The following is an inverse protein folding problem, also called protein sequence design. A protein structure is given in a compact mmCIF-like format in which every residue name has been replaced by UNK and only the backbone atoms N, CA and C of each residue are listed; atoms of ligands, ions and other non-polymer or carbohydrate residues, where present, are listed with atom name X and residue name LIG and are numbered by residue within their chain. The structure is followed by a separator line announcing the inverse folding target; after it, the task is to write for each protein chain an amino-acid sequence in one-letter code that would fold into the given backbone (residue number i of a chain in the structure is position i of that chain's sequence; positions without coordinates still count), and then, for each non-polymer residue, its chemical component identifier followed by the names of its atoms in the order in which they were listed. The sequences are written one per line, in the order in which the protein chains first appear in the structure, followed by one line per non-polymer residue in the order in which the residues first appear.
data_IF_797112593734
#
_entry.id   IF_797112593734
#
_cell.length_a   1.000
_cell.length_b   1.000
_cell.length_c   1.000
_cell.angle_alpha   90.00
_cell.angle_beta   90.00
_cell.angle_gamma   90.00
#
_symmetry.space_group_name_H-M   'P 1'
#
loop_
_entity.id
_entity.type
_entity.pdbx_description
1 polymer ?
#
# COMPACT_ATOMS: atom_id res chain seq x y z
N UNK A 1 20.21 12.51 -5.65
CA UNK A 1 20.42 11.77 -4.24
C UNK A 1 18.78 11.32 -4.52
N UNK A 2 19.06 9.72 -4.36
CA UNK A 2 17.44 9.01 -4.04
C UNK A 2 17.15 8.79 -2.49
N UNK A 3 16.00 8.70 -2.24
CA UNK A 3 15.43 8.35 -0.82
C UNK A 3 15.65 6.63 -0.65
N UNK A 4 15.75 6.32 -0.27
CA UNK A 4 15.71 4.81 -0.13
C UNK A 4 15.77 3.84 0.62
N UNK A 5 14.49 3.22 1.00
CA UNK A 5 14.21 2.70 2.19
C UNK A 5 14.85 0.87 2.23
N UNK A 6 15.38 -0.02 1.68
CA UNK A 6 16.22 -0.91 1.49
C UNK A 6 16.44 -1.15 -0.16
N UNK A 7 17.83 -1.89 -0.16
CA UNK A 7 18.01 -2.74 -1.11
C UNK A 7 18.04 -4.42 -0.27
N UNK A 8 17.83 -5.33 -1.25
CA UNK A 8 17.88 -6.46 -0.89
C UNK A 8 18.14 -7.16 -2.77
N UNK A 9 18.76 -8.65 -2.12
CA UNK A 9 18.63 -9.48 -3.45
C UNK A 9 17.80 -10.33 -2.95
N UNK A 10 16.94 -10.85 -4.23
CA UNK A 10 15.94 -12.24 -4.25
C UNK A 10 15.66 -12.55 -5.41
N UNK A 11 14.31 -13.17 -5.87
CA UNK A 11 14.05 -13.39 -7.23
C UNK A 11 13.06 -12.76 -7.54
N UNK A 12 12.60 -12.10 -8.91
CA UNK A 12 11.40 -11.52 -9.22
C UNK A 12 10.39 -12.71 -8.85
N UNK A 13 9.20 -11.41 -8.05
CA UNK A 13 8.15 -12.70 -7.47
C UNK A 13 6.74 -12.31 -8.83
N UNK A 14 6.87 -11.50 -9.36
CA UNK A 14 5.45 -11.55 -10.10
C UNK A 14 5.94 -11.09 -11.89
N UNK A 15 5.15 -11.26 -12.63
CA UNK A 15 5.35 -10.88 -14.05
C UNK A 15 6.15 -11.91 -14.67
N UNK A 16 6.75 -11.52 -16.06
CA UNK A 16 6.95 -12.55 -16.92
C UNK A 16 8.67 -13.20 -16.26
N UNK A 17 9.28 -12.06 -15.59
CA UNK A 17 10.54 -12.85 -15.28
C UNK A 17 10.48 -13.81 -13.96
N UNK A 18 9.05 -13.98 -13.35
CA UNK A 18 8.85 -14.83 -11.66
C UNK A 18 10.01 -16.05 -12.14
N UNK A 19 10.66 -15.75 -10.72
CA UNK A 19 11.76 -16.83 -10.46
C UNK A 19 13.34 -16.12 -10.73
N UNK A 20 13.51 -15.61 -11.37
CA UNK A 20 14.72 -14.96 -11.56
C UNK A 20 15.24 -13.99 -10.67
N UNK A 21 16.64 -14.25 -10.09
CA UNK A 21 17.74 -13.78 -9.44
C UNK A 21 17.98 -12.57 -9.79
N UNK A 22 17.14 -11.51 -8.96
CA UNK A 22 17.09 -10.00 -9.27
C UNK A 22 17.64 -8.41 -7.64
N UNK A 23 18.25 -7.79 -8.05
CA UNK A 23 18.19 -6.56 -7.13
C UNK A 23 18.05 -5.69 -7.17
N UNK A 24 16.61 -5.45 -5.82
CA UNK A 24 15.89 -5.09 -5.65
C UNK A 24 16.14 -3.84 -4.67
N UNK A 25 16.09 -2.30 -5.81
CA UNK A 25 16.20 -0.87 -5.27
C UNK A 25 14.75 -0.62 -4.72
N UNK A 26 14.40 -0.39 -3.43
CA UNK A 26 12.76 0.26 -2.92
C UNK A 26 13.36 1.70 -2.70
N UNK A 27 11.78 2.49 -3.17
CA UNK A 27 12.10 3.56 -2.92
C UNK A 27 11.22 4.14 -1.82
N UNK A 28 11.78 5.12 -1.24
CA UNK A 28 10.42 5.86 -0.16
C UNK A 28 9.74 6.74 -1.00
N UNK A 29 8.11 6.98 -0.75
CA UNK A 29 7.61 8.09 -1.11
C UNK A 29 6.69 7.27 -1.90
N UNK A 30 5.24 7.80 -1.30
CA UNK A 30 4.17 7.00 -2.26
C UNK A 30 3.32 8.21 -2.37
N UNK A 31 2.52 8.58 -3.85
CA UNK A 31 1.54 9.67 -3.95
C UNK A 31 -0.06 9.31 -3.97
N UNK A 32 -0.24 7.69 -4.02
CA UNK A 32 -1.26 7.06 -3.29
C UNK A 32 -1.33 7.54 -1.98
N UNK A 33 -2.19 8.34 -1.64
CA UNK A 33 -1.93 9.20 -0.72
C UNK A 33 -3.47 7.84 0.35
N UNK A 34 -2.97 6.51 0.89
CA UNK A 34 -3.88 6.13 1.88
C UNK A 34 -3.67 6.66 3.05
N UNK A 35 -4.67 7.87 3.09
CA UNK A 35 -4.72 9.28 4.04
C UNK A 35 -5.42 8.36 5.30
N UNK A 36 -5.20 7.44 5.89
CA UNK A 36 -5.48 6.67 7.09
C UNK A 36 -5.09 6.95 8.60
N UNK A 37 -5.83 8.30 8.41
CA UNK A 37 -4.99 9.46 9.37
C UNK A 37 -5.95 9.97 10.76
N UNK A 38 -5.87 10.27 11.97
CA UNK A 38 -6.44 10.38 13.02
C UNK A 38 -5.67 11.98 12.72
N UNK A 39 -6.46 13.23 13.12
CA UNK A 39 -6.01 14.90 13.16
C UNK A 39 -4.90 14.68 14.18
N UNK A 40 -4.35 15.85 14.30
CA UNK A 40 -3.28 16.16 15.09
C UNK A 40 -3.47 16.12 16.57
N UNK A 41 -4.56 16.15 17.21
CA UNK A 41 -5.34 16.41 18.63
C UNK A 41 -5.80 14.82 18.72
N UNK A 42 -6.02 13.86 18.07
CA UNK A 42 -6.98 12.38 18.52
C UNK A 42 -5.56 11.83 19.34
N UNK A 43 -6.10 11.50 20.38
CA UNK A 43 -5.68 10.92 21.64
C UNK A 43 -5.67 9.56 21.26
N UNK A 44 -4.12 8.59 21.02
CA UNK A 44 -4.01 7.64 20.92
C UNK A 44 -3.63 6.99 21.95
N UNK A 45 -4.21 5.52 22.22
CA UNK A 45 -3.51 4.57 23.63
C UNK A 45 -2.12 4.21 23.36
N UNK A 46 -1.39 4.47 24.59
CA UNK A 46 0.05 4.04 24.49
C UNK A 46 0.01 2.49 25.33
N UNK A 47 1.42 1.97 24.67
CA UNK A 47 1.36 0.80 25.76
C UNK A 47 1.33 1.03 27.12
N UNK A 48 1.39 1.79 28.21
CA UNK A 48 1.40 2.21 29.50
C UNK A 48 0.09 2.86 29.65
N UNK A 49 -1.14 2.44 29.00
CA UNK A 49 -2.48 3.24 29.08
C UNK A 49 -2.53 4.46 28.94
N UNK A 50 -1.42 5.07 29.03
CA UNK A 50 -1.50 6.26 28.74
C UNK A 50 -2.54 7.15 27.71
N UNK A 51 -2.27 8.18 26.98
CA UNK A 51 -3.12 9.08 26.00
C UNK A 51 -2.47 10.35 25.79
N UNK A 52 -1.72 9.54 24.24
CA UNK A 52 -0.79 10.55 23.71
C UNK A 52 -1.24 11.49 22.67
N UNK A 53 -1.17 12.67 22.54
CA UNK A 53 -1.74 13.16 20.68
C UNK A 53 -0.92 12.77 19.55
N UNK A 54 -1.45 12.42 18.30
CA UNK A 54 -1.12 11.83 17.22
C UNK A 54 -0.03 12.78 16.57
N UNK A 55 0.10 14.30 17.21
CA UNK A 55 0.90 15.27 16.70
C UNK A 55 2.33 14.71 17.58
N UNK A 56 1.74 14.06 18.40
CA UNK A 56 3.31 13.81 19.45
C UNK A 56 3.51 12.37 19.27
N UNK A 57 3.28 11.43 18.75
CA UNK A 57 3.89 10.42 18.27
C UNK A 57 5.00 10.54 17.49
N UNK A 58 6.00 9.77 17.79
CA UNK A 58 7.63 9.56 17.24
C UNK A 58 8.14 8.12 17.17
N UNK A 59 8.46 7.85 16.19
CA UNK A 59 9.47 6.92 15.68
C UNK A 59 9.55 6.05 17.44
N UNK A 60 9.73 4.77 17.39
CA UNK A 60 10.16 4.32 18.81
C UNK A 60 9.18 4.39 19.82
N UNK A 61 7.99 5.07 19.57
CA UNK A 61 6.92 5.05 20.80
C UNK A 61 6.28 3.55 20.86
N UNK A 62 5.79 2.84 21.68
CA UNK A 62 5.04 1.87 22.32
C UNK A 62 3.48 2.15 22.32
N UNK A 63 2.91 1.79 20.86
CA UNK A 63 1.33 2.58 21.62
C UNK A 63 0.85 0.52 21.76
N UNK A 64 -0.44 1.05 21.94
CA UNK A 64 -1.51 -0.33 21.95
C UNK A 64 -2.19 -0.28 20.19
N UNK A 65 -1.56 -2.36 20.29
CA UNK A 65 -2.25 -2.78 19.44
C UNK A 65 -3.04 -3.46 19.57
N UNK A 66 -3.27 -4.32 17.99
CA UNK A 66 -4.86 -5.48 18.51
C UNK A 66 -4.19 -6.38 17.12
N UNK A 67 -4.58 -7.94 18.36
CA UNK A 67 -4.28 -8.89 17.36
C UNK A 67 -4.85 -10.62 17.41
N UNK A 68 -5.38 -10.92 16.46
CA UNK A 68 -6.50 -12.22 16.97
C UNK A 68 -7.13 -12.30 18.13
N UNK A 69 -7.47 -11.00 18.20
CA UNK A 69 -8.73 -10.88 19.45
C UNK A 69 -8.13 -10.52 20.94
N UNK A 70 -6.90 -9.80 21.13
CA UNK A 70 -6.01 -9.49 21.93
C UNK A 70 -4.87 -8.41 21.78
N UNK A 71 -5.06 -7.65 22.59
CA UNK A 71 -4.24 -6.63 22.78
C UNK A 71 -2.85 -6.67 22.74
N UNK A 72 -1.94 -6.05 21.63
CA UNK A 72 -0.66 -6.22 21.91
C UNK A 72 0.43 -5.26 21.57
N UNK A 73 1.11 -5.00 22.73
CA UNK A 73 2.67 -3.63 22.32
C UNK A 73 2.71 -3.39 20.83
N UNK A 74 2.71 -2.65 20.49
CA UNK A 74 3.67 -2.35 18.56
C UNK A 74 3.93 -1.21 19.02
N UNK A 75 5.74 -1.39 18.22
CA UNK A 75 6.13 -0.23 18.48
C UNK A 75 6.04 0.51 17.21
N UNK A 76 5.96 2.11 17.23
CA UNK A 76 5.86 2.96 15.81
C UNK A 76 7.59 2.91 15.43
N UNK A 77 6.91 2.54 13.97
CA UNK A 77 8.17 2.59 13.31
C UNK A 77 8.56 3.25 12.44
N UNK A 78 7.30 4.29 11.77
CA UNK A 78 7.22 5.47 11.18
C UNK A 78 6.24 6.41 11.87
N UNK A 79 6.74 7.90 10.83
CA UNK A 79 5.92 9.01 11.66
C UNK A 79 5.49 10.13 9.92
N UNK A 80 4.77 10.32 9.59
CA UNK A 80 4.69 11.49 8.46
C UNK A 80 3.32 12.13 8.88
N UNK A 81 4.01 14.01 8.87
CA UNK A 81 3.26 14.78 9.55
C UNK A 81 2.35 15.61 7.74
N UNK A 82 1.35 15.71 7.98
CA UNK A 82 1.13 16.40 6.67
C UNK A 82 -0.47 17.53 7.03
N UNK A 83 -1.05 18.36 6.11
CA UNK A 83 -2.38 18.86 5.96
C UNK A 83 -2.95 18.56 5.18
N UNK A 84 -4.07 18.54 5.60
CA UNK A 84 -4.90 17.54 4.67
C UNK A 84 -6.54 18.62 4.54
N UNK A 85 -7.39 18.01 4.02
CA UNK A 85 -9.02 17.94 4.00
C UNK A 85 -9.42 17.18 5.48
N UNK A 86 -10.31 17.07 6.07
CA UNK A 86 -10.84 15.91 7.11
C UNK A 86 -12.14 16.44 7.35
N UNK A 87 -13.14 15.39 7.82
CA UNK A 87 -14.20 15.22 8.00
C UNK A 87 -14.11 14.86 9.77
N UNK A 88 -15.65 15.11 9.93
CA UNK A 88 -16.50 14.94 11.15
C UNK A 88 -17.67 13.51 11.40
N UNK A 89 -17.15 12.98 12.23
CA UNK A 89 -18.28 11.69 12.56
C UNK A 89 -18.78 12.43 13.66
N UNK A 90 -20.31 12.10 13.49
CA UNK A 90 -20.83 11.98 15.09
C UNK A 90 -21.28 10.50 15.21
N UNK A 91 -21.29 9.70 16.22
CA UNK A 91 -21.64 8.71 16.73
C UNK A 91 -23.30 8.55 17.50
N UNK A 92 -23.81 7.62 17.42
CA UNK A 92 -25.34 7.58 18.07
C UNK A 92 -25.58 7.33 19.56
N UNK A 93 -23.68 7.41 19.94
CA UNK A 93 -23.60 7.60 21.32
C UNK A 93 -23.10 9.19 21.73
N UNK A 94 -22.98 10.21 20.88
CA UNK A 94 -22.91 11.71 21.02
C UNK A 94 -20.84 11.77 20.93
N UNK A 95 -20.12 10.21 20.35
CA UNK A 95 -18.89 10.56 20.69
C UNK A 95 -18.68 11.56 19.26
N UNK A 96 -17.59 11.67 18.99
CA UNK A 96 -17.07 12.67 17.66
C UNK A 96 -15.82 12.27 17.31
N UNK A 97 -15.37 11.92 15.95
CA UNK A 97 -13.81 11.74 15.89
C UNK A 97 -13.89 12.82 14.01
N UNK A 98 -12.68 13.15 14.46
CA UNK A 98 -12.31 13.90 13.00
C UNK A 98 -11.29 13.08 12.12
N UNK A 99 -11.47 12.74 11.42
CA UNK A 99 -10.45 11.84 10.63
C UNK A 99 -10.64 12.60 9.16
N UNK A 100 -9.08 12.15 8.12
CA UNK A 100 -9.40 11.83 6.92
C UNK A 100 -11.03 11.32 6.64
N UNK A 101 -11.67 11.96 5.27
CA UNK A 101 -12.48 11.06 4.58
C UNK A 101 -12.40 9.46 4.19
N UNK A 102 -10.81 9.07 4.08
CA UNK A 102 -10.50 7.79 3.69
C UNK A 102 -10.29 7.08 4.67
N UNK A 103 -10.10 7.67 6.23
CA UNK A 103 -10.16 6.96 7.03
C UNK A 103 -10.72 5.59 7.90
N UNK A 104 -10.05 4.08 7.91
CA UNK A 104 -10.74 3.02 7.90
C UNK A 104 -11.21 2.59 8.96
N UNK A 105 -12.37 2.62 9.77
CA UNK A 105 -12.93 2.01 10.54
C UNK A 105 -13.43 0.71 10.30
N UNK A 106 -12.77 -0.66 11.54
CA UNK A 106 -13.31 -1.84 11.84
C UNK A 106 -15.00 -1.80 12.18
N UNK A 107 -15.89 -2.26 11.30
CA UNK A 107 -17.57 -2.14 11.62
C UNK A 107 -18.49 -3.07 11.28
N UNK A 108 -19.30 -3.59 11.30
CA UNK A 108 -20.18 -4.45 11.81
C UNK A 108 -20.26 -4.92 10.41
N UNK A 109 -19.59 -6.24 9.92
CA UNK A 109 -19.68 -6.63 8.77
C UNK A 109 -18.69 -6.97 7.85
N UNK A 110 -17.53 -6.53 7.97
CA UNK A 110 -16.54 -6.58 7.74
C UNK A 110 -14.76 -6.20 7.97
N UNK A 111 -14.19 -6.26 7.43
CA UNK A 111 -12.61 -5.79 7.72
C UNK A 111 -12.78 -4.08 7.85
N UNK A 112 -12.93 -3.67 7.25
CA UNK A 112 -12.48 -1.61 7.65
C UNK A 112 -13.33 -1.33 5.83
N UNK A 113 -13.74 0.00 6.61
CA UNK A 113 -14.71 0.47 5.12
C UNK A 113 -13.97 2.16 6.02
N UNK A 114 -14.37 3.02 4.82
CA UNK A 114 -13.80 4.32 4.62
C UNK A 114 -14.80 5.39 5.45
N UNK A 115 -14.35 6.34 6.47
CA UNK A 115 -15.18 7.12 7.07
C UNK A 115 -15.91 8.15 6.34
N UNK A 116 -15.92 8.31 5.11
CA UNK A 116 -16.70 9.33 4.56
C UNK A 116 -18.21 8.06 3.90
N UNK A 117 -17.87 7.02 4.19
CA UNK A 117 -19.09 6.10 3.90
C UNK A 117 -19.65 5.26 4.83
N UNK A 118 -19.59 6.00 6.07
CA UNK A 118 -20.12 5.26 7.57
C UNK A 118 -21.31 5.46 7.69
N UNK A 119 -21.57 6.24 7.61
CA UNK A 119 -22.84 6.34 7.54
C UNK A 119 -24.28 6.01 7.66
N UNK A 120 -24.90 5.85 8.97
CA UNK A 120 -25.66 4.30 9.23
C UNK A 120 -24.77 3.12 9.43
N UNK A 121 -23.41 2.78 9.42
CA UNK A 121 -22.32 1.70 9.66
C UNK A 121 -22.05 1.99 11.36
N UNK A 122 -22.14 0.79 12.12
CA UNK A 122 -21.49 1.09 13.46
C UNK A 122 -19.85 0.28 13.35
N UNK A 123 -19.29 1.49 13.78
CA UNK A 123 -17.95 0.98 14.09
C UNK A 123 -17.85 0.14 15.99
N UNK A 124 -16.49 -0.50 15.13
CA UNK A 124 -16.23 -1.21 16.56
C UNK A 124 -15.20 -0.24 17.02
N UNK A 125 -16.03 -0.49 18.68
CA UNK A 125 -15.09 0.14 19.44
C UNK A 125 -14.37 -1.09 20.41
N UNK A 126 -13.58 -0.47 21.20
CA UNK A 126 -13.03 -1.44 22.03
C UNK A 126 -12.97 -0.33 23.57
N UNK A 127 -14.30 -1.46 24.44
CA UNK A 127 -14.38 -1.11 26.04
C UNK A 127 -12.99 -0.55 26.57
N UNK A 128 -13.59 0.97 26.57
CA UNK A 128 -12.44 1.36 28.24
C UNK A 128 -12.72 0.86 30.07
N UNK A 129 -12.30 -0.58 30.11
CA UNK A 129 -12.41 -1.15 31.10
C UNK A 129 -10.84 -1.40 31.22
N UNK A 130 -10.72 -1.32 32.22
CA UNK A 130 -9.25 -1.56 32.63
C UNK A 130 -8.61 -2.56 31.62
N UNK A 131 -7.90 -1.96 31.03
CA UNK A 131 -6.96 -3.00 29.62
C UNK A 131 -5.77 -4.00 30.13
N UNK A 132 -6.55 -5.21 30.54
CA UNK A 132 -5.32 -5.96 30.69
C UNK A 132 -4.90 -6.84 29.92
N UNK A 133 -3.81 -6.99 28.96
CA UNK A 133 -3.24 -7.35 27.94
C UNK A 133 -3.75 -9.01 28.47
N UNK A 134 -4.10 -9.58 29.05
CA UNK A 134 -4.80 -11.16 29.00
C UNK A 134 -5.93 -11.47 28.80
N UNK A 135 -6.28 -10.06 29.15
CA UNK A 135 -7.71 -10.57 28.89
C UNK A 135 -8.63 -10.17 27.34
N UNK A 136 -9.91 -10.84 27.04
CA UNK A 136 -10.64 -11.08 26.42
C UNK A 136 -11.48 -9.22 26.22
N UNK A 137 -11.19 -8.50 25.51
CA UNK A 137 -12.16 -7.09 25.55
C UNK A 137 -13.47 -7.17 24.84
N UNK A 138 -14.30 -6.49 26.28
CA UNK A 138 -15.58 -6.19 25.66
C UNK A 138 -15.71 -5.45 24.12
N UNK A 139 -15.90 -5.83 23.04
CA UNK A 139 -15.63 -5.35 21.98
C UNK A 139 -17.28 -4.87 21.40
N UNK A 140 -17.32 -3.73 20.82
CA UNK A 140 -19.08 -3.15 21.35
C UNK A 140 -18.93 -2.19 19.86
N UNK A 141 -20.45 -1.77 19.16
CA UNK A 141 -20.22 -1.05 18.04
C UNK A 141 -20.60 0.32 18.66
N UNK A 142 -20.15 1.25 17.77
CA UNK A 142 -20.76 2.83 17.75
C UNK A 142 -21.59 3.00 16.32
N UNK A 143 -22.95 3.25 16.04
CA UNK A 143 -23.28 3.75 14.91
C UNK A 143 -23.06 5.42 14.42
N UNK A 144 -22.88 5.66 13.08
CA UNK A 144 -22.00 6.71 12.44
C UNK A 144 -23.75 7.19 12.16
N UNK A 145 -24.01 8.28 12.68
CA UNK A 145 -25.35 9.00 12.47
C UNK A 145 -25.14 10.46 11.86
N UNK A 146 -23.80 10.92 11.20
CA UNK A 146 -23.45 12.05 10.76
C UNK A 146 -22.22 12.53 10.45
N UNK A 147 -22.04 12.76 8.90
CA UNK A 147 -20.75 12.91 8.71
C UNK A 147 -20.68 14.71 7.99
N UNK A 148 -19.37 15.18 8.19
CA UNK A 148 -19.74 16.53 8.30
C UNK A 148 -18.18 17.07 7.77
N UNK A 149 -17.80 17.91 6.66
CA UNK A 149 -16.95 18.25 6.09
C UNK A 149 -16.30 19.15 7.49
N UNK A 150 -14.62 19.10 7.97
CA UNK A 150 -14.66 19.55 8.90
C UNK A 150 -13.21 20.50 8.64
N UNK A 151 -13.05 21.17 7.28
CA UNK A 151 -11.98 21.91 6.73
C UNK A 151 -10.69 21.76 6.40
N UNK A 152 -9.26 21.70 6.81
CA UNK A 152 -8.27 21.00 7.00
C UNK A 152 -7.45 21.15 7.79
N UNK A 153 -7.04 19.57 8.31
CA UNK A 153 -5.91 19.81 9.75
C UNK A 153 -5.20 19.76 9.40
N UNK A 154 -3.91 19.73 10.39
CA UNK A 154 -2.46 19.04 10.37
C UNK A 154 -2.89 17.57 11.23
N UNK A 155 -2.19 16.20 10.45
CA UNK A 155 -2.33 14.93 10.44
C UNK A 155 -1.17 14.43 10.75
N UNK A 156 -1.17 13.54 12.01
CA UNK A 156 -0.14 12.87 11.84
C UNK A 156 0.03 11.25 11.68
N UNK A 157 0.20 10.63 10.55
CA UNK A 157 0.31 9.34 10.19
C UNK A 157 1.54 8.86 11.37
N UNK A 158 1.28 7.58 12.03
CA UNK A 158 2.54 6.82 12.12
C UNK A 158 2.37 5.07 11.68
N UNK A 159 3.29 4.55 11.54
CA UNK A 159 2.95 3.00 11.62
C UNK A 159 3.47 2.29 12.65
N UNK A 160 2.41 1.04 13.27
CA UNK A 160 2.95 0.08 13.73
C UNK A 160 3.55 -1.06 13.25
N UNK A 161 3.91 -1.78 14.22
CA UNK A 161 4.90 -3.23 13.67
C UNK A 161 3.08 -4.24 13.86
N UNK A 162 1.81 -3.86 14.21
CA UNK A 162 0.85 -4.40 14.20
C UNK A 162 0.02 -4.18 13.47
N UNK A 163 0.39 -3.14 12.79
CA UNK A 163 -0.38 -2.63 11.47
C UNK A 163 -2.00 -1.94 12.13
N UNK A 164 -1.60 -1.72 13.21
CA UNK A 164 -3.29 -1.17 14.03
C UNK A 164 -2.67 -0.45 14.86
N UNK A 165 -3.48 0.51 15.37
CA UNK A 165 -3.60 1.31 16.57
C UNK A 165 -4.94 1.26 17.19
N UNK A 166 -4.83 2.46 18.35
CA UNK A 166 -6.47 2.17 19.08
C UNK A 166 -6.54 3.74 19.28
N UNK A 167 -7.39 5.11 18.50
CA UNK A 167 -7.80 6.36 18.65
C UNK A 167 -8.87 6.44 18.81
N UNK A 168 -8.89 7.17 20.27
CA UNK A 168 -10.19 7.49 21.02
C UNK A 168 -10.60 6.15 21.32
N UNK A 169 -10.02 5.26 21.20
CA UNK A 169 -10.86 3.98 21.45
C UNK A 169 -11.61 3.33 20.34
N UNK A 170 -11.48 3.75 19.37
CA UNK A 170 -11.69 3.35 18.24
C UNK A 170 -10.08 1.77 17.79
N UNK A 171 -10.82 1.09 17.17
CA UNK A 171 -9.32 0.31 16.86
C UNK A 171 -9.08 0.83 15.02
N UNK A 172 -7.81 1.34 14.66
CA UNK A 172 -7.52 2.24 13.73
C UNK A 172 -6.68 1.00 12.73
N UNK A 173 -6.56 0.77 11.44
CA UNK A 173 -5.59 0.50 10.64
C UNK A 173 -4.65 0.80 10.35
N UNK A 174 -3.83 0.60 9.99
CA UNK A 174 -2.49 0.61 9.04
C UNK A 174 -2.24 -0.05 7.42
N UNK A 175 -1.84 0.62 6.29
CA UNK A 175 -2.39 0.09 5.42
C UNK A 175 -1.13 -0.68 4.90
N UNK A 176 -1.06 -2.08 3.79
CA UNK A 176 0.56 -3.42 4.07
C UNK A 176 1.07 -2.35 3.47
N UNK A 177 1.07 -1.66 2.34
CA UNK A 177 2.35 -1.41 1.32
C UNK A 177 2.84 -0.23 1.72
N UNK A 178 2.82 0.70 3.30
CA UNK A 178 3.49 1.99 3.46
C UNK A 178 4.59 2.40 4.10
N UNK A 179 5.67 0.34 4.40
CA UNK A 179 7.14 1.38 4.65
C UNK A 179 7.62 2.02 4.09
N UNK A 180 7.14 1.71 2.21
CA UNK A 180 8.01 2.48 1.40
C UNK A 180 7.38 4.00 1.24
N UNK A 181 5.82 4.71 2.04
CA UNK A 181 5.78 6.02 2.06
C UNK A 181 7.17 7.06 2.68
N UNK A 182 7.74 6.28 3.67
CA UNK A 182 8.77 7.81 4.38
C UNK A 182 10.17 6.72 5.07
N UNK A 183 10.54 7.06 5.48
CA UNK A 183 12.26 6.77 5.81
C UNK A 183 13.07 6.57 4.82
N UNK A 184 13.67 6.30 4.91
CA UNK A 184 15.01 5.55 4.01
C UNK A 184 16.64 6.42 4.31
N UNK A 185 17.68 5.92 3.55
CA UNK A 185 18.84 6.26 3.65
C UNK A 185 18.80 7.41 2.61
N UNK A 186 19.35 8.64 2.30
CA UNK A 186 19.77 9.35 1.03
C UNK A 186 21.07 8.56 0.56
N UNK A 187 20.82 7.78 -0.61
CA UNK A 187 21.80 7.07 -1.46
C UNK A 187 22.29 7.77 -3.08
N UNK A 188 23.40 7.81 -3.37
CA UNK A 188 23.69 8.79 -4.58
C UNK A 188 23.39 7.20 -5.42
N UNK A 189 22.98 7.89 -6.74
CA UNK A 189 22.86 6.68 -7.88
C UNK A 189 24.26 5.98 -8.10
N UNK A 190 24.62 6.40 -8.19
CA UNK A 190 26.65 5.78 -8.41
C UNK A 190 26.49 4.59 -7.13
N UNK A 191 26.19 5.18 -6.53
CA UNK A 191 26.35 4.19 -4.94
C UNK A 191 25.35 2.93 -5.12
N UNK A 192 24.35 2.86 -5.95
CA UNK A 192 23.18 2.13 -5.89
C UNK A 192 23.43 1.08 -7.56
N UNK A 193 24.24 1.99 -8.21
CA UNK A 193 24.80 0.95 -9.70
C UNK A 193 25.54 0.52 -9.09
N UNK A 194 26.30 0.65 -8.20
CA UNK A 194 27.67 -0.48 -7.62
C UNK A 194 27.44 -1.40 -6.87
N UNK A 195 26.72 -0.96 -6.18
CA UNK A 195 26.11 -2.32 -5.26
C UNK A 195 25.23 -3.50 -6.19
N UNK A 196 24.11 -2.77 -6.99
CA UNK A 196 23.26 -3.56 -7.97
C UNK A 196 24.64 -4.69 -8.49
N UNK A 197 25.79 -3.96 -9.26
CA UNK A 197 27.00 -4.53 -9.75
C UNK A 197 27.56 -5.56 -9.21
N UNK A 198 27.39 -5.57 -7.97
CA UNK A 198 28.19 -6.73 -6.91
C UNK A 198 27.44 -8.17 -6.63
N UNK A 199 26.10 -7.83 -7.18
CA UNK A 199 25.33 -9.01 -7.16
C UNK A 199 25.20 -10.34 -7.73
N UNK A 200 25.97 -10.11 -9.24
CA UNK A 200 25.58 -11.12 -10.10
C UNK A 200 24.53 -11.51 -11.10
N UNK A 201 23.77 -11.05 -10.66
CA UNK A 201 22.45 -10.79 -11.70
C UNK A 201 22.81 -9.86 -12.86
N UNK A 202 21.40 -10.17 -14.09
CA UNK A 202 21.40 -8.70 -14.79
C UNK A 202 20.38 -8.21 -14.93
N UNK A 203 19.36 -8.63 -13.61
CA UNK A 203 18.30 -7.90 -13.32
C UNK A 203 18.28 -6.76 -12.10
N UNK A 204 17.67 -5.67 -12.48
CA UNK A 204 17.71 -4.77 -11.29
C UNK A 204 15.84 -4.13 -11.54
N UNK A 205 15.60 -4.62 -10.24
CA UNK A 205 13.77 -4.31 -10.04
C UNK A 205 14.02 -2.80 -8.90
N UNK A 206 13.19 -1.47 -9.89
CA UNK A 206 13.00 -0.26 -9.24
C UNK A 206 11.48 -0.43 -8.78
N UNK A 207 11.44 -0.39 -7.18
CA UNK A 207 9.94 -0.73 -6.31
C UNK A 207 10.30 0.34 -5.66
N UNK A 208 9.05 -0.08 -4.81
CA UNK A 208 8.78 0.87 -3.59
C UNK A 208 7.43 2.14 -3.50
N UNK A 209 7.10 2.54 -2.45
CA UNK A 209 5.75 3.14 -2.67
C UNK A 209 5.14 3.78 -4.24
N UNK A 210 5.83 4.97 -4.85
CA UNK A 210 5.43 5.35 -6.55
C UNK A 210 7.24 5.83 -6.79
N UNK A 211 7.75 4.79 -7.35
CA UNK A 211 9.14 5.12 -7.59
C UNK A 211 9.59 6.63 -8.38
N UNK A 212 8.44 6.78 -9.50
CA UNK A 212 8.45 8.08 -10.07
C UNK A 212 8.26 8.71 -9.71
N UNK A 213 7.98 9.08 -8.05
CA UNK A 213 8.15 10.72 -7.38
C UNK A 213 9.51 11.22 -7.48
N UNK A 214 10.32 10.58 -7.36
CA UNK A 214 11.95 10.77 -6.83
C UNK A 214 12.40 11.14 -8.18
N UNK A 215 12.54 12.67 -8.61
CA UNK A 215 13.31 12.90 -9.88
C UNK A 215 14.55 12.16 -10.05
N UNK A 216 15.36 11.97 -9.38
CA UNK A 216 16.49 11.46 -9.32
C UNK A 216 16.48 9.82 -10.05
N UNK A 217 15.15 9.12 -10.11
CA UNK A 217 15.03 7.83 -10.55
C UNK A 217 15.55 7.89 -11.77
N UNK A 218 14.93 8.66 -12.64
CA UNK A 218 15.26 8.60 -14.02
C UNK A 218 17.19 8.65 -14.67
N UNK A 219 17.67 9.42 -14.08
CA UNK A 219 19.29 9.45 -13.98
C UNK A 219 19.74 7.27 -13.24
N UNK A 220 18.80 7.37 -12.16
CA UNK A 220 19.35 5.81 -12.08
C UNK A 220 19.19 4.72 -13.08
N UNK A 221 17.96 5.17 -13.55
CA UNK A 221 17.62 3.82 -15.01
C UNK A 221 18.58 3.66 -15.96
N UNK A 222 18.75 4.62 -16.34
CA UNK A 222 19.57 5.57 -17.68
C UNK A 222 20.97 4.99 -17.19
N UNK A 223 21.74 5.02 -16.15
CA UNK A 223 22.91 4.38 -15.28
C UNK A 223 22.63 2.75 -15.72
N UNK A 224 21.91 2.40 -14.97
CA UNK A 224 21.62 0.95 -14.88
C UNK A 224 21.83 0.10 -16.18
N UNK A 225 20.98 0.89 -17.44
CA UNK A 225 21.17 0.40 -18.51
C UNK A 225 22.42 0.68 -19.41
N UNK A 226 22.79 1.89 -19.36
CA UNK A 226 24.32 1.74 -19.51
C UNK A 226 25.53 0.75 -19.38
N UNK A 227 25.01 -0.14 -18.14
CA UNK A 227 25.81 -0.97 -17.75
C UNK A 227 25.21 -2.27 -18.02
N UNK A 228 24.29 -2.22 -18.79
CA UNK A 228 23.45 -3.61 -19.75
C UNK A 228 22.77 -3.88 -18.44
N UNK A 229 21.95 -3.55 -17.45
CA UNK A 229 21.04 -4.67 -16.56
C UNK A 229 20.05 -4.04 -17.33
N UNK A 230 19.20 -5.60 -17.53
CA UNK A 230 18.05 -5.50 -17.38
C UNK A 230 16.90 -4.98 -16.06
N UNK A 231 16.09 -3.33 -16.61
CA UNK A 231 15.94 -2.73 -15.18
C UNK A 231 14.43 -3.00 -15.65
N UNK A 232 13.54 -3.63 -14.77
CA UNK A 232 12.41 -3.43 -14.22
C UNK A 232 11.76 -2.47 -13.27
N UNK A 233 10.84 -1.57 -13.84
CA UNK A 233 10.44 -0.58 -13.09
C UNK A 233 8.79 -0.91 -12.48
N UNK A 234 8.48 -0.97 -11.37
CA UNK A 234 7.22 -1.21 -10.76
C UNK A 234 6.52 -0.25 -10.11
N UNK A 235 5.45 0.24 -11.33
CA UNK A 235 4.69 1.84 -10.73
C UNK A 235 2.97 1.30 -10.71
N UNK A 236 2.68 2.47 -10.15
CA UNK A 236 1.34 2.66 -9.93
C UNK A 236 0.40 2.71 -11.18
N UNK A 237 1.84 3.44 -12.19
CA UNK A 237 0.86 4.65 -12.83
C UNK A 237 0.11 5.61 -12.80
N UNK A 238 0.21 6.10 -11.42
CA UNK A 238 -0.33 7.36 -11.11
C UNK A 238 0.23 8.58 -11.18
N UNK A 239 1.61 8.08 -12.01
CA UNK A 239 2.36 9.53 -12.24
C UNK A 239 2.81 8.66 -13.87
N UNK A 240 3.13 10.05 -15.02
CA UNK A 240 3.07 9.72 -16.04
C UNK A 240 4.44 8.82 -16.19
N UNK A 241 4.30 7.79 -17.37
CA UNK A 241 5.66 7.11 -17.66
C UNK A 241 6.76 7.49 -18.89
N UNK A 242 5.76 8.49 -19.11
CA UNK A 242 6.93 9.03 -20.10
C UNK A 242 8.19 10.07 -20.44
N UNK A 243 8.51 10.05 -19.09
CA UNK A 243 10.00 10.29 -18.93
C UNK A 243 10.18 8.87 -18.75
N UNK A 244 10.38 7.41 -18.74
CA UNK A 244 10.75 6.46 -18.43
C UNK A 244 11.92 6.43 -19.72
N UNK A 245 12.22 6.02 -19.90
CA UNK A 245 13.70 5.29 -21.00
C UNK A 245 13.06 4.42 -21.57
N UNK A 246 13.44 4.55 -23.16
CA UNK A 246 12.61 3.47 -24.38
C UNK A 246 13.47 2.38 -24.13
N UNK A 247 14.34 2.34 -23.56
CA UNK A 247 15.28 0.95 -24.29
C UNK A 247 14.84 -0.07 -23.91
N UNK A 248 15.47 -1.35 -25.04
CA UNK A 248 14.63 -2.67 -24.64
C UNK A 248 15.13 -3.41 -23.50
N UNK A 249 16.11 -2.99 -22.83
CA UNK A 249 16.32 -3.68 -21.66
C UNK A 249 15.45 -2.74 -20.37
N UNK A 250 14.54 -1.75 -20.43
CA UNK A 250 13.71 -1.34 -19.76
C UNK A 250 12.58 -1.83 -19.50
N UNK A 251 12.09 -2.27 -18.32
CA UNK A 251 10.75 -2.93 -18.57
C UNK A 251 9.67 -2.48 -17.46
N UNK A 252 8.47 -1.68 -17.99
CA UNK A 252 7.39 -1.63 -17.05
C UNK A 252 5.92 -2.32 -16.99
N UNK A 253 6.58 -2.22 -15.47
CA UNK A 253 5.42 -3.47 -14.55
C UNK A 253 4.58 -2.26 -13.89
N UNK A 254 3.11 -1.92 -14.77
CA UNK A 254 2.63 -1.18 -14.50
C UNK A 254 1.19 -1.72 -14.05
N UNK A 255 0.75 -1.69 -12.71
CA UNK A 255 -0.13 -2.09 -11.83
C UNK A 255 -1.79 -1.51 -11.44
N UNK A 256 -2.35 -1.51 -12.36
CA UNK A 256 -3.70 -0.82 -12.31
C UNK A 256 -5.02 -0.97 -11.30
N UNK A 257 -5.52 0.28 -10.76
CA UNK A 257 -5.67 0.22 -9.29
C UNK A 257 -7.45 -0.42 -9.76
N UNK A 258 -7.64 -1.59 -9.16
CA UNK A 258 -8.56 -2.13 -8.75
C UNK A 258 -9.69 -1.52 -7.43
N UNK A 259 -10.94 -1.37 -7.93
CA UNK A 259 -12.17 -0.96 -7.23
C UNK A 259 -12.16 -1.50 -5.71
N UNK A 260 -11.41 -2.66 -5.54
CA UNK A 260 -10.99 -2.77 -4.03
C UNK A 260 -10.31 -2.24 -3.37
N UNK A 261 -8.69 -1.51 -4.19
CA UNK A 261 -7.97 -0.67 -3.21
C UNK A 261 -8.16 0.55 -3.56
N UNK A 262 -9.56 0.84 -3.45
CA UNK A 262 -10.06 2.08 -3.62
C UNK A 262 -9.04 3.62 -3.50
N UNK A 263 -8.42 2.91 -4.73
CA UNK A 263 -7.40 4.20 -5.59
C UNK A 263 -7.69 3.80 -7.19
N UNK A 264 -8.96 3.96 -7.39
CA UNK A 264 -8.96 4.21 -8.70
C UNK A 264 -9.18 5.30 -9.45
N UNK A 265 -9.27 5.60 -9.08
CA UNK A 265 -9.51 7.84 -9.21
C UNK A 265 -7.82 8.42 -9.82
N UNK A 266 -7.04 7.29 -8.97
CA UNK A 266 -5.61 7.41 -9.47
C UNK A 266 -4.74 7.33 -10.61
N UNK A 267 -6.03 5.93 -10.94
CA UNK A 267 -5.42 5.70 -12.44
C UNK A 267 -5.21 6.67 -13.84
N UNK A 268 -3.93 6.86 -14.62
CA UNK A 268 -3.62 7.42 -14.85
C UNK A 268 -3.50 6.44 -16.60
N UNK A 269 -4.96 6.71 -17.09
CA UNK A 269 -4.96 5.69 -18.27
C UNK A 269 -4.28 5.50 -19.87
N UNK A 270 -4.14 6.80 -19.61
CA UNK A 270 -3.23 7.64 -20.91
C UNK A 270 -1.34 6.69 -20.93
N UNK A 271 -1.25 6.65 -19.46
CA UNK A 271 -0.02 5.48 -19.31
C UNK A 271 -0.27 4.28 -20.30
N UNK A 272 -1.07 3.58 -20.46
CA UNK A 272 -1.47 2.61 -21.01
C UNK A 272 -1.13 2.47 -22.54
N UNK A 273 -0.93 3.80 -23.34
CA UNK A 273 -0.41 4.17 -24.34
C UNK A 273 0.75 4.39 -24.92
N UNK A 274 1.35 4.35 -23.60
CA UNK A 274 3.13 4.74 -23.62
C UNK A 274 3.94 3.40 -23.51
N UNK A 275 2.77 2.14 -23.12
CA UNK A 275 3.83 1.01 -22.66
C UNK A 275 3.97 0.51 -24.27
N UNK A 276 5.10 -0.44 -24.20
CA UNK A 276 5.70 -1.04 -25.62
C UNK A 276 5.00 -2.36 -25.04
N UNK A 277 5.45 -3.48 -26.24
CA UNK A 277 5.02 -4.61 -26.04
C UNK A 277 5.91 -5.89 -25.30
N UNK A 278 6.80 -5.18 -24.73
CA UNK A 278 7.96 -5.83 -23.78
C UNK A 278 7.15 -5.68 -22.19
N UNK A 279 6.28 -4.29 -22.41
CA UNK A 279 6.08 -4.00 -20.57
C UNK A 279 4.66 -5.25 -20.90
N UNK A 280 4.13 -4.69 -19.10
CA UNK A 280 3.05 -5.42 -18.73
C UNK A 280 1.98 -5.05 -17.70
N UNK A 281 0.87 -4.83 -17.71
CA UNK A 281 -0.23 -4.55 -16.92
C UNK A 281 -0.61 -5.62 -16.16
N UNK A 282 -0.37 -5.14 -14.99
CA UNK A 282 -1.33 -6.15 -13.80
C UNK A 282 -2.31 -5.50 -12.91
N UNK A 283 -2.89 -6.60 -12.66
CA UNK A 283 -4.21 -6.24 -12.16
C UNK A 283 -4.75 -7.07 -10.86
N UNK A 284 -4.26 -6.49 -9.62
CA UNK A 284 -4.78 -7.33 -8.28
C UNK A 284 -6.29 -7.22 -7.92
N UNK A 285 -6.62 -8.80 -8.02
CA UNK A 285 -8.13 -9.20 -8.55
C UNK A 285 -7.98 -9.66 -6.76
N UNK A 286 -8.83 -9.12 -5.90
CA UNK A 286 -9.53 -9.58 -4.67
C UNK A 286 -11.22 -10.23 -4.66
N UNK A 287 -12.11 -9.56 -5.65
CA UNK A 287 -13.33 -10.12 -5.84
C UNK A 287 -13.91 -9.85 -7.15
N UNK A 288 -14.81 -10.22 -7.27
CA UNK A 288 -15.84 -10.01 -8.92
C UNK A 288 -15.99 -8.66 -9.69
N UNK A 289 -16.16 -7.64 -8.47
CA UNK A 289 -16.33 -6.71 -9.03
C UNK A 289 -14.86 -6.01 -9.91
N UNK A 290 -13.70 -6.02 -9.14
CA UNK A 290 -12.08 -6.21 -9.34
C UNK A 290 -12.22 -6.66 -11.11
N UNK A 291 -12.63 -8.01 -11.27
CA UNK A 291 -12.19 -8.99 -12.27
C UNK A 291 -13.44 -8.39 -13.40
N UNK A 292 -14.38 -8.15 -13.22
CA UNK A 292 -15.15 -7.31 -13.83
C UNK A 292 -14.82 -6.10 -14.38
N UNK A 293 -14.38 -5.20 -13.64
CA UNK A 293 -13.49 -3.75 -13.86
C UNK A 293 -12.33 -4.05 -14.26
N UNK A 294 -11.51 -5.01 -14.06
CA UNK A 294 -10.45 -5.09 -15.37
C UNK A 294 -10.39 -5.56 -16.21
N UNK A 295 -11.53 -6.38 -16.96
CA UNK A 295 -12.03 -6.64 -18.16
C UNK A 295 -12.47 -5.53 -19.06
N UNK A 296 -13.49 -4.70 -18.17
CA UNK A 296 -13.23 -3.28 -18.77
C UNK A 296 -12.40 -2.59 -19.29
N UNK A 297 -11.25 -2.10 -18.15
CA UNK A 297 -10.24 -1.60 -18.85
C UNK A 297 -9.22 -2.26 -20.31
N UNK A 298 -9.17 -3.47 -20.46
CA UNK A 298 -8.53 -3.85 -21.43
C UNK A 298 -9.81 -3.80 -22.49
N UNK A 299 -11.00 -4.24 -22.44
CA UNK A 299 -11.23 -3.73 -23.53
C UNK A 299 -11.62 -2.48 -24.12
N UNK A 300 -11.30 -1.31 -23.36
CA UNK A 300 -11.12 0.36 -23.42
C UNK A 300 -10.24 0.87 -23.82
N UNK A 301 -8.95 -0.12 -23.32
CA UNK A 301 -7.83 0.76 -23.77
C UNK A 301 -6.78 -0.73 -23.86
N UNK A 302 -6.92 -1.04 -25.13
CA UNK A 302 -5.86 -1.83 -26.06
C UNK A 302 -4.69 -2.23 -25.61
N UNK A 303 -4.12 -3.08 -25.10
CA UNK A 303 -2.31 -3.42 -25.24
C UNK A 303 -1.57 -4.62 -25.99
N UNK A 304 -0.74 -4.73 -26.32
CA UNK A 304 -0.21 -5.37 -27.03
C UNK A 304 0.60 -5.85 -25.98
N UNK A 305 1.52 -5.39 -25.27
CA UNK A 305 2.14 -6.81 -24.21
C UNK A 305 1.71 -7.51 -23.05
N UNK A 306 1.98 -8.19 -22.16
CA UNK A 306 1.09 -8.56 -21.57
C UNK A 306 -0.02 -8.48 -19.96
N UNK A 307 -0.92 -9.52 -19.98
CA UNK A 307 -1.64 -8.75 -18.69
C UNK A 307 -1.98 -9.61 -18.43
N UNK A 308 -2.08 -9.49 -16.84
CA UNK A 308 -1.34 -10.29 -15.64
C UNK A 308 -2.54 -10.07 -14.73
N UNK A 309 -3.52 -11.01 -14.34
CA UNK A 309 -4.42 -11.19 -13.63
C UNK A 309 -3.97 -12.10 -11.95
N UNK A 310 -3.41 -10.86 -11.06
CA UNK A 310 -3.00 -11.84 -10.14
C UNK A 310 -3.73 -11.63 -8.42
N UNK A 311 -4.06 -12.47 -8.30
CA UNK A 311 -4.85 -12.36 -7.00
C UNK A 311 -4.39 -11.82 -5.52
N UNK A 312 -5.18 -10.91 -4.84
CA UNK A 312 -4.58 -10.56 -3.74
C UNK A 312 -3.88 -11.53 -2.73
N UNK A 313 -3.07 -11.06 -2.20
CA UNK A 313 -2.21 -11.84 -1.15
C UNK A 313 -2.91 -12.90 -0.76
N UNK A 314 -2.79 -14.32 -0.82
CA UNK A 314 -3.21 -15.32 0.06
C UNK A 314 -4.35 -16.11 -0.72
N UNK A 315 -4.72 -15.15 -1.70
CA UNK A 315 -6.38 -15.72 -1.78
C UNK A 315 -5.88 -16.87 -3.10
N UNK A 316 -7.15 -17.81 -3.49
CA UNK A 316 -7.62 -19.10 -4.45
C UNK A 316 -6.94 -18.46 -5.96
N UNK A 317 -5.78 -18.56 -6.24
CA UNK A 317 -5.10 -19.05 -7.44
C UNK A 317 -6.46 -19.93 -8.58
N UNK A 318 -6.67 -20.95 -7.99
CA UNK A 318 -7.86 -21.69 -8.84
C UNK A 318 -8.78 -21.01 -9.20
N UNK A 319 -9.32 -20.39 -8.28
CA UNK A 319 -10.83 -20.14 -8.35
C UNK A 319 -10.55 -18.51 -10.22
N UNK A 320 -9.51 -18.04 -9.97
CA UNK A 320 -9.51 -17.09 -10.67
C UNK A 320 -9.31 -17.46 -11.67
N UNK A 321 -8.01 -18.77 -12.11
CA UNK A 321 -7.57 -19.25 -12.92
C UNK A 321 -9.01 -20.32 -13.76
N UNK A 322 -9.69 -20.47 -12.57
CA UNK A 322 -10.88 -21.38 -13.33
C UNK A 322 -11.91 -20.51 -13.92
N UNK A 323 -12.11 -19.09 -13.71
CA UNK A 323 -12.56 -18.10 -14.67
C UNK A 323 -12.28 -17.50 -15.79
N UNK A 324 -10.85 -17.30 -15.91
CA UNK A 324 -10.27 -16.96 -16.97
C UNK A 324 -10.41 -17.96 -18.16
N UNK A 325 -10.03 -19.09 -17.44
CA UNK A 325 -10.21 -20.57 -18.54
C UNK A 325 -11.84 -20.60 -19.34
N UNK A 326 -12.90 -20.31 -18.68
CA UNK A 326 -14.21 -20.23 -18.47
C UNK A 326 -14.44 -19.29 -19.70
N UNK A 327 -14.24 -18.27 -19.69
CA UNK A 327 -14.24 -16.64 -20.36
C UNK A 327 -13.59 -16.64 -21.34
N UNK A 328 -12.18 -17.65 -21.65
CA UNK A 328 -11.56 -17.53 -22.53
C UNK A 328 -10.62 -15.88 -22.57
N UNK A 329 -10.71 -15.56 -21.88
CA UNK A 329 -9.41 -14.60 -21.78
C UNK A 329 -8.45 -14.66 -21.98
N UNK A 330 -7.59 -13.62 -23.08
CA UNK A 330 -6.29 -13.90 -23.46
C UNK A 330 -5.31 -12.92 -21.94
N UNK A 331 -5.06 -13.82 -20.56
CA UNK A 331 -4.69 -13.14 -19.73
C UNK A 331 -3.64 -13.85 -19.13
N UNK A 332 -2.67 -13.76 -18.63
CA UNK A 332 -1.84 -14.28 -17.52
C UNK A 332 -2.15 -14.44 -16.02
N UNK A 333 -2.52 -15.26 -15.62
CA UNK A 333 -2.81 -15.40 -13.61
C UNK A 333 -1.49 -16.09 -13.20
N UNK A 334 -1.11 -15.17 -12.54
CA UNK A 334 -0.16 -15.35 -12.11
C UNK A 334 0.15 -15.04 -10.24
N UNK A 335 1.45 -16.12 -9.38
CA UNK A 335 0.91 -15.84 -7.82
C UNK A 335 1.97 -14.96 -7.88
N UNK A 336 2.15 -14.49 -6.66
CA UNK A 336 3.03 -13.66 -6.16
C UNK A 336 4.45 -14.65 -5.19
N UNK A 337 5.25 -15.28 -6.24
CA UNK A 337 6.24 -16.52 -6.00
C UNK A 337 6.83 -16.08 -4.29
N UNK A 338 6.89 -14.77 -4.39
CA UNK A 338 7.93 -14.90 -2.95
C UNK A 338 6.84 -14.82 -1.47
N UNK A 339 5.76 -14.69 -2.01
CA UNK A 339 4.58 -15.04 -0.49
C UNK A 339 4.76 -16.86 -0.38
N UNK A 340 4.55 -17.47 -1.60
CA UNK A 340 4.84 -18.96 -1.21
C UNK A 340 5.96 -19.07 -0.87
N UNK A 341 7.33 -18.94 -0.92
CA UNK A 341 8.80 -18.67 -0.67
C UNK A 341 9.02 -18.46 0.63
N UNK A 342 8.75 -17.62 1.07
CA UNK A 342 9.01 -16.84 2.26
C UNK A 342 7.80 -15.97 3.20
N UNK A 343 6.90 -16.49 2.57
CA UNK A 343 5.53 -15.68 3.49
C UNK A 343 5.28 -14.30 3.04
N UNK A 344 4.96 -13.64 4.59
CA UNK A 344 5.12 -12.10 4.51
C UNK A 344 6.39 -11.41 5.05
N UNK A 345 7.50 -11.86 4.82
CA UNK A 345 9.10 -11.60 4.92
C UNK A 345 9.43 -10.74 4.36
N UNK A 346 9.83 -9.36 5.20
CA UNK A 346 10.12 -8.57 3.86
C UNK A 346 11.55 -8.48 3.48
N UNK A 347 12.05 -8.00 2.37
CA UNK A 347 13.61 -8.12 2.41
C UNK A 347 14.07 -9.20 1.15
N UNK A 348 12.91 -10.11 1.33
CA UNK A 348 13.20 -11.68 0.47
C UNK A 348 12.25 -11.45 -0.68
#
# INVERSE_FOLDING_TARGET
MLTVIETFYSIEGEGPFIGIPTFFIRLSGCNLRCSWTPIGSTKILMSNQELKEAKDIRVGDSVMGFERDHFKISRVVNTIKTRTEVIRLTMESGRTITVTPEHPFYYEGSRSMRADRMIGRAIRILGRGEVNPEQKLKSGYDRVIKIETAGTADITHFETETHNYIAEGYLSHNCDTKYSYSGGEKRTVDSLVEEASSYGTKFVCITGGEPLLQKEVYPLMNKLLDREFKVILETSGSISVEDVPTDDNMIVSMDIKTPSSNMVEHNIYDNIELLAAKDYLKFVISDEKDYSFSKSIIEKYPFEGEIIFQPEGGKNLKELTEKVLKERLNVRVLPQLHKFIWGEKRGV
#
